data_IF_131817303516
#
_entry.id   IF_131817303516
#
_cell.length_a   1.000
_cell.length_b   1.000
_cell.length_c   1.000
_cell.angle_alpha   90.00
_cell.angle_beta   90.00
_cell.angle_gamma   90.00
#
_symmetry.space_group_name_H-M   'P 1'
#
loop_
_entity.id
_entity.type
_entity.pdbx_description
1 polymer ?
#
# COMPACT_ATOMS: atom_id res chain seq x y z
N UNK A 1 -17.21 12.94 -22.33
CA UNK A 1 -16.92 12.46 -23.75
C UNK A 1 -16.43 10.85 -22.55
N UNK A 2 -15.11 11.31 -22.02
CA UNK A 2 -14.55 10.38 -20.72
C UNK A 2 -15.06 9.58 -20.36
N UNK A 3 -15.96 9.72 -19.49
CA UNK A 3 -17.39 8.54 -18.82
C UNK A 3 -17.56 7.92 -19.82
N UNK A 4 -17.93 7.83 -21.21
CA UNK A 4 -18.52 7.51 -22.29
C UNK A 4 -17.27 6.60 -22.75
N UNK A 5 -16.12 6.78 -22.75
CA UNK A 5 -14.84 6.09 -23.97
C UNK A 5 -14.54 5.28 -22.45
N UNK A 6 -14.40 5.52 -21.36
CA UNK A 6 -14.11 4.58 -19.86
C UNK A 6 -15.21 3.25 -20.07
N UNK A 7 -16.65 3.71 -20.15
CA UNK A 7 -17.44 2.71 -20.01
C UNK A 7 -17.79 1.67 -21.27
N UNK A 8 -17.14 2.59 -22.86
CA UNK A 8 -17.25 1.66 -23.64
C UNK A 8 -15.91 0.48 -23.65
N UNK A 9 -14.65 1.04 -23.16
CA UNK A 9 -13.50 0.08 -23.06
C UNK A 9 -13.63 -0.96 -21.89
N UNK A 10 -14.34 -0.56 -21.25
CA UNK A 10 -14.62 -1.78 -20.22
C UNK A 10 -15.57 -2.48 -20.49
N UNK A 11 -16.86 -2.49 -21.47
CA UNK A 11 -17.65 -3.17 -21.98
C UNK A 11 -16.88 -4.26 -23.28
N UNK A 12 -16.07 -3.46 -23.87
CA UNK A 12 -15.37 -4.28 -25.01
C UNK A 12 -14.04 -4.85 -24.55
N UNK A 13 -13.41 -4.85 -23.08
CA UNK A 13 -12.66 -5.87 -22.39
C UNK A 13 -13.74 -6.95 -21.50
N UNK A 14 -14.88 -6.69 -21.17
CA UNK A 14 -15.48 -7.46 -20.83
C UNK A 14 -16.42 -8.60 -22.02
N UNK A 15 -16.23 -8.27 -22.99
CA UNK A 15 -16.59 -8.74 -24.39
C UNK A 15 -15.87 -9.84 -24.63
N UNK A 16 -14.29 -9.17 -24.71
CA UNK A 16 -13.37 -10.06 -24.98
C UNK A 16 -13.12 -11.02 -24.12
N UNK A 17 -13.19 -10.86 -22.88
CA UNK A 17 -13.07 -11.77 -21.69
C UNK A 17 -14.14 -13.14 -21.78
N UNK A 18 -15.34 -12.39 -22.21
CA UNK A 18 -16.18 -13.16 -22.45
C UNK A 18 -16.18 -14.27 -23.79
N UNK A 19 -15.48 -13.76 -24.37
CA UNK A 19 -15.30 -14.48 -25.82
C UNK A 19 -14.34 -15.72 -26.01
N UNK A 20 -12.64 -15.08 -24.78
CA UNK A 20 -12.33 -16.09 -24.66
C UNK A 20 -12.73 -16.94 -23.72
N UNK A 21 -13.34 -16.94 -23.21
CA UNK A 21 -14.50 -17.93 -21.79
C UNK A 21 -15.28 -18.93 -22.82
N UNK A 22 -15.79 -17.98 -23.92
CA UNK A 22 -16.91 -19.06 -25.16
C UNK A 22 -15.85 -20.00 -25.43
N UNK A 23 -14.39 -19.94 -25.67
CA UNK A 23 -13.62 -20.34 -26.78
C UNK A 23 -12.70 -21.68 -25.86
N UNK A 24 -12.29 -21.34 -25.17
CA UNK A 24 -11.07 -22.10 -24.05
C UNK A 24 -12.00 -22.32 -22.68
N UNK A 25 -13.09 -21.97 -22.63
CA UNK A 25 -13.63 -22.56 -21.03
C UNK A 25 -13.50 -21.74 -20.15
N UNK A 26 -13.93 -21.73 -18.55
CA UNK A 26 -13.93 -21.19 -17.51
C UNK A 26 -13.11 -21.60 -17.14
N UNK A 27 -12.00 -22.39 -17.32
CA UNK A 27 -10.71 -22.74 -16.50
C UNK A 27 -9.49 -21.93 -16.89
N UNK A 28 -9.78 -21.45 -18.48
CA UNK A 28 -8.45 -20.54 -19.12
C UNK A 28 -8.91 -19.51 -18.63
N UNK A 29 -9.99 -18.56 -18.08
CA UNK A 29 -10.38 -17.56 -17.81
C UNK A 29 -9.90 -17.56 -16.16
N UNK A 30 -10.15 -18.67 -15.54
CA UNK A 30 -9.75 -18.61 -14.14
C UNK A 30 -8.32 -18.25 -14.13
N UNK A 31 -7.95 -19.48 -14.74
CA UNK A 31 -6.16 -19.73 -14.69
C UNK A 31 -5.00 -18.20 -15.45
N UNK A 32 -5.66 -17.62 -16.38
CA UNK A 32 -5.14 -16.57 -17.04
C UNK A 32 -5.25 -15.07 -16.73
N UNK A 33 -7.00 -15.23 -16.09
CA UNK A 33 -7.24 -13.62 -15.55
C UNK A 33 -7.69 -13.27 -14.36
N UNK A 34 -8.54 -14.28 -13.80
CA UNK A 34 -9.01 -14.11 -12.17
C UNK A 34 -7.90 -14.44 -11.22
N UNK A 35 -6.84 -15.60 -11.38
CA UNK A 35 -6.29 -15.82 -10.02
C UNK A 35 -5.18 -14.89 -10.65
N UNK A 36 -4.63 -14.51 -11.29
CA UNK A 36 -3.27 -13.39 -11.22
C UNK A 36 -3.56 -11.83 -11.01
N UNK A 37 -4.95 -11.83 -10.85
CA UNK A 37 -5.36 -10.51 -10.82
C UNK A 37 -5.83 -10.46 -9.27
N UNK A 38 -6.58 -11.67 -8.44
CA UNK A 38 -6.60 -11.71 -7.31
C UNK A 38 -5.56 -11.79 -6.28
N UNK A 39 -4.41 -12.33 -6.82
CA UNK A 39 -3.60 -12.08 -6.24
C UNK A 39 -2.49 -11.07 -6.27
N UNK A 40 -2.47 -10.05 -7.71
CA UNK A 40 -1.89 -9.05 -7.66
C UNK A 40 -3.14 -8.12 -6.49
N UNK A 41 -4.19 -7.75 -6.89
CA UNK A 41 -5.23 -7.14 -5.81
C UNK A 41 -4.85 -7.16 -4.43
N UNK A 42 -4.70 -8.61 -3.81
CA UNK A 42 -4.82 -8.79 -2.39
C UNK A 42 -3.27 -8.72 -2.39
N UNK A 43 -2.08 -8.57 -2.65
CA UNK A 43 -0.91 -8.02 -2.53
C UNK A 43 -0.36 -6.76 -2.46
N UNK A 44 -1.34 -5.97 -3.55
CA UNK A 44 -0.98 -4.28 -3.52
C UNK A 44 -1.88 -3.93 -1.93
N UNK A 45 -3.04 -5.03 -1.87
CA UNK A 45 -3.81 -4.09 -0.76
C UNK A 45 -2.77 -4.52 0.92
N UNK A 46 -2.32 -5.61 0.93
CA UNK A 46 -1.35 -6.43 1.75
C UNK A 46 -0.48 -5.12 1.90
N UNK A 47 0.23 -4.77 0.83
CA UNK A 47 1.41 -3.87 0.71
C UNK A 47 1.21 -2.70 1.17
N UNK A 48 -0.25 -1.86 0.64
CA UNK A 48 -0.48 -0.47 1.19
C UNK A 48 -1.34 -0.47 2.68
N UNK A 49 -1.99 -1.68 2.79
CA UNK A 49 -2.24 -1.73 4.53
C UNK A 49 -1.18 -1.80 5.63
N UNK A 50 -0.10 -2.41 5.31
CA UNK A 50 1.42 -2.45 6.09
C UNK A 50 1.94 -1.29 5.62
N UNK A 51 1.79 -0.88 4.74
CA UNK A 51 2.67 0.58 4.83
C UNK A 51 2.00 2.31 5.70
N UNK A 52 0.78 1.87 5.79
CA UNK A 52 0.03 2.83 7.03
C UNK A 52 -0.67 2.57 7.91
N UNK A 53 -0.47 1.23 8.60
CA UNK A 53 -1.21 0.49 9.37
C UNK A 53 0.07 -0.33 10.24
N UNK A 54 0.16 0.67 11.69
CA UNK A 54 0.98 0.40 12.60
C UNK A 54 0.52 1.00 14.26
N UNK A 55 0.36 0.38 14.68
CA UNK A 55 0.36 1.08 16.14
C UNK A 55 0.52 2.80 16.36
N UNK A 56 2.10 2.59 16.27
CA UNK A 56 3.07 3.83 16.24
C UNK A 56 2.79 4.90 15.04
N UNK A 57 2.27 4.91 14.68
CA UNK A 57 2.11 5.68 12.80
C UNK A 57 0.90 6.79 13.35
N UNK A 58 1.45 7.83 13.14
CA UNK A 58 0.19 9.20 14.37
C UNK A 58 -0.54 9.48 12.71
N UNK A 59 -2.00 9.78 13.41
CA UNK A 59 -2.89 10.31 12.33
C UNK A 59 -3.18 11.75 12.92
N UNK A 60 -2.80 12.98 12.17
CA UNK A 60 -3.11 14.29 11.98
C UNK A 60 -4.40 14.70 11.75
N UNK A 61 -5.00 15.93 12.58
CA UNK A 61 -6.07 16.07 12.16
C UNK A 61 -6.06 17.81 12.40
N UNK A 62 -6.68 18.76 12.00
CA UNK A 62 -7.05 20.22 11.66
C UNK A 62 -5.51 20.52 11.24
N UNK A 63 -5.26 21.78 12.18
CA UNK A 63 -4.14 22.64 11.94
C UNK A 63 -2.87 21.49 12.08
N UNK A 64 -2.55 20.32 13.05
CA UNK A 64 -1.97 19.70 12.69
C UNK A 64 -1.07 18.74 11.65
N UNK A 65 -2.29 18.72 10.87
CA UNK A 65 -1.70 17.95 9.70
C UNK A 65 -1.52 18.94 8.39
N UNK A 66 -0.39 18.73 7.64
CA UNK A 66 0.11 18.91 6.77
C UNK A 66 1.10 17.78 5.79
N UNK A 67 1.35 17.95 4.56
CA UNK A 67 1.45 17.32 3.35
C UNK A 67 3.09 16.08 4.16
N UNK A 68 4.07 16.87 4.62
CA UNK A 68 5.40 16.46 4.97
C UNK A 68 4.87 15.84 6.50
N UNK A 69 4.01 15.85 7.04
CA UNK A 69 3.87 15.27 8.33
C UNK A 69 2.78 13.77 8.10
N UNK A 70 2.13 13.91 6.93
CA UNK A 70 1.23 12.42 6.30
C UNK A 70 2.03 12.12 5.53
N UNK A 71 3.46 12.27 5.00
CA UNK A 71 4.20 11.63 4.24
C UNK A 71 5.09 10.40 5.18
N UNK A 72 5.02 11.25 6.20
CA UNK A 72 5.61 10.62 7.62
C UNK A 72 5.04 9.73 8.33
N UNK A 73 3.60 9.48 8.21
CA UNK A 73 3.29 9.10 8.32
C UNK A 73 2.79 7.33 7.55
N UNK A 74 4.00 7.31 7.63
CA UNK A 74 4.06 5.43 6.78
C UNK A 74 5.44 4.75 7.40
N UNK A 75 5.63 3.88 7.06
CA UNK A 75 6.09 2.50 7.49
C UNK A 75 7.20 1.88 6.33
N UNK A 76 8.39 1.63 6.40
CA UNK A 76 9.40 1.35 5.54
C UNK A 76 9.20 -0.59 6.18
N UNK A 77 8.72 -1.32 5.12
CA UNK A 77 8.89 -2.45 5.38
C UNK A 77 9.61 -3.59 4.04
N UNK A 78 10.52 -4.56 4.88
CA UNK A 78 11.38 -5.56 4.30
C UNK A 78 10.57 -6.68 3.79
N UNK A 79 9.98 -6.50 2.17
CA UNK A 79 9.48 -7.79 1.29
C UNK A 79 10.62 -8.75 1.07
N UNK A 80 11.96 -9.18 1.10
CA UNK A 80 12.83 -9.76 0.74
C UNK A 80 13.19 -9.72 -0.17
N UNK A 81 13.09 -11.10 -1.59
CA UNK A 81 13.39 -11.32 -2.68
C UNK A 81 12.44 -10.58 -3.37
N UNK A 82 11.23 -10.37 -2.92
CA UNK A 82 9.69 -9.89 -3.78
C UNK A 82 10.52 -8.38 -3.81
N UNK A 83 11.52 -7.54 -2.90
CA UNK A 83 11.36 -5.69 -2.96
C UNK A 83 11.86 -5.29 -4.68
N UNK A 84 12.73 -6.13 -5.68
CA UNK A 84 12.79 -5.23 -6.47
C UNK A 84 11.70 -5.64 -7.57
N UNK A 85 10.78 -7.18 -7.12
CA UNK A 85 9.55 -7.31 -8.07
C UNK A 85 8.43 -5.92 -8.44
N UNK A 86 8.69 -5.72 -6.92
CA UNK A 86 7.47 -4.82 -6.73
C UNK A 86 8.63 -3.15 -6.86
N UNK A 87 9.11 -3.01 -7.28
CA UNK A 87 10.38 -1.74 -7.96
C UNK A 87 10.62 -0.77 -6.21
N UNK A 88 10.84 -1.34 -5.79
CA UNK A 88 11.59 -1.89 -3.99
C UNK A 88 10.06 -0.76 -3.51
N UNK A 89 9.26 -0.61 -3.33
CA UNK A 89 7.91 -0.35 -3.07
C UNK A 89 7.94 -0.03 -1.27
N UNK A 90 8.97 -1.15 -0.77
CA UNK A 90 9.29 -1.59 0.61
C UNK A 90 10.19 0.30 1.14
N UNK A 91 10.53 0.79 0.19
CA UNK A 91 11.24 1.97 0.64
C UNK A 91 9.80 3.35 0.75
N UNK A 92 9.04 3.29 1.32
CA UNK A 92 7.57 3.96 1.35
C UNK A 92 7.83 5.14 2.10
N UNK A 93 8.67 5.44 2.87
CA UNK A 93 8.94 6.99 3.15
C UNK A 93 9.73 7.62 2.27
N UNK A 94 10.25 6.94 2.12
CA UNK A 94 11.20 8.14 0.71
C UNK A 94 10.31 8.13 -0.10
N UNK A 95 9.01 6.96 -0.69
CA UNK A 95 8.39 7.24 -2.01
C UNK A 95 7.10 8.62 -1.90
N UNK A 96 6.85 8.62 -0.67
CA UNK A 96 5.58 9.54 -0.11
C UNK A 96 6.12 11.20 -0.10
N UNK A 97 7.56 10.92 0.31
CA UNK A 97 8.42 12.33 0.69
C UNK A 97 8.78 12.95 -0.85
N UNK A 98 9.54 12.17 -1.69
CA UNK A 98 9.74 12.90 -3.23
C UNK A 98 8.60 11.95 -4.12
N UNK A 99 7.40 11.90 -4.67
CA UNK A 99 6.35 11.00 -5.35
C UNK A 99 6.81 10.99 -6.22
N UNK A 100 7.56 12.02 -7.40
CA UNK A 100 8.15 11.94 -8.54
C UNK A 100 9.03 11.13 -8.93
N UNK A 101 9.97 11.17 -7.52
CA UNK A 101 11.50 10.22 -7.92
C UNK A 101 11.06 8.90 -8.77
N UNK A 102 11.76 8.40 -9.48
CA UNK A 102 11.29 7.47 -9.96
C UNK A 102 12.41 6.33 -9.29
N UNK A 103 11.56 4.89 -8.98
CA UNK A 103 11.65 3.76 -7.92
C UNK A 103 12.90 3.35 -7.60
N UNK A 104 13.83 3.56 -9.36
CA UNK A 104 15.50 3.16 -9.21
C UNK A 104 16.16 3.97 -8.17
N UNK A 105 15.94 4.82 -7.50
CA UNK A 105 16.95 6.08 -6.57
C UNK A 105 15.91 6.07 -5.55
N UNK A 106 15.40 5.04 -5.16
CA UNK A 106 14.31 5.03 -3.43
C UNK A 106 14.89 4.52 -2.52
N UNK A 107 15.97 3.59 -3.19
CA UNK A 107 17.06 2.87 -2.08
C UNK A 107 17.53 4.14 -1.52
N UNK A 108 18.43 4.63 -2.30
CA UNK A 108 19.66 5.85 -2.15
C UNK A 108 19.17 7.01 -1.37
N UNK A 109 17.83 7.68 -1.67
CA UNK A 109 17.14 8.39 -1.10
C UNK A 109 16.61 8.23 0.64
N UNK A 110 16.06 6.49 0.90
CA UNK A 110 16.05 6.13 2.13
C UNK A 110 17.28 6.26 3.20
N UNK A 111 18.41 6.16 2.31
CA UNK A 111 19.74 5.95 2.94
C UNK A 111 19.88 7.38 2.96
N UNK A 112 19.68 8.33 2.50
CA UNK A 112 20.38 9.75 2.95
C UNK A 112 19.06 10.52 3.99
N UNK A 113 17.86 10.11 3.56
CA UNK A 113 16.92 10.70 4.39
C UNK A 113 16.81 10.10 5.97
N UNK A 114 17.22 8.86 5.90
CA UNK A 114 16.59 8.03 7.51
C UNK A 114 17.68 8.40 8.46
N UNK A 115 18.72 8.86 8.36
CA UNK A 115 19.68 9.62 9.30
C UNK A 115 19.28 11.24 9.95
N UNK A 116 18.54 11.41 8.95
CA UNK A 116 18.13 12.77 8.62
C UNK A 116 16.29 13.18 10.02
N UNK A 117 15.55 11.85 9.42
CA UNK A 117 14.10 12.03 9.58
C UNK A 117 14.68 11.46 11.22
N UNK A 118 15.60 10.77 12.19
CA UNK A 118 15.50 10.26 13.40
C UNK A 118 14.13 9.63 13.86
N UNK A 119 13.35 10.14 14.95
CA UNK A 119 12.73 9.71 15.10
C UNK A 119 11.27 9.64 14.41
N UNK A 120 11.03 10.58 13.42
CA UNK A 120 10.00 10.82 12.50
C UNK A 120 10.08 9.29 11.44
N UNK A 121 11.52 9.05 11.16
CA UNK A 121 11.40 7.65 10.00
C UNK A 121 10.83 6.63 10.38
N UNK A 122 10.17 5.52 10.30
CA UNK A 122 9.49 4.27 10.79
C UNK A 122 10.17 3.42 9.85
N UNK A 123 10.73 2.40 10.37
CA UNK A 123 11.05 0.90 9.30
C UNK A 123 10.88 0.16 10.40
N UNK A 124 10.20 -1.32 9.90
CA UNK A 124 9.93 -2.51 10.89
C UNK A 124 11.03 -3.84 10.15
N UNK A 125 11.50 -4.30 11.05
CA UNK A 125 11.96 -5.70 10.69
C UNK A 125 11.02 -6.90 10.98
N UNK A 126 9.75 -6.85 11.15
CA UNK A 126 9.23 -7.89 11.45
C UNK A 126 8.70 -8.43 10.04
N UNK A 127 8.69 -9.92 9.99
CA UNK A 127 8.42 -10.45 8.76
C UNK A 127 6.70 -9.95 8.50
N UNK A 128 6.49 -9.97 7.25
CA UNK A 128 5.29 -9.28 6.95
C UNK A 128 3.92 -10.41 7.00
N UNK A 129 3.91 -11.37 7.52
CA UNK A 129 2.54 -12.00 8.42
C UNK A 129 2.99 -11.69 9.63
N UNK A 130 3.86 -11.81 10.40
CA UNK A 130 4.06 -10.83 11.98
C UNK A 130 3.44 -9.74 12.18
N UNK A 131 3.30 -8.84 10.77
CA UNK A 131 3.72 -7.14 10.61
C UNK A 131 2.15 -7.15 10.44
N UNK A 132 1.46 -8.26 9.82
CA UNK A 132 0.23 -7.94 9.09
C UNK A 132 -0.98 -8.55 10.75
N UNK A 133 -0.52 -9.69 11.22
CA UNK A 133 -1.41 -9.90 12.04
C UNK A 133 -1.05 -8.60 13.40
N UNK A 134 -0.30 -8.49 13.56
CA UNK A 134 0.01 -6.95 14.75
C UNK A 134 -0.93 -5.84 13.96
N UNK A 135 -0.17 -5.49 13.06
CA UNK A 135 -1.17 -4.45 12.31
C UNK A 135 -2.81 -4.63 12.58
N UNK A 136 -3.72 -6.07 12.17
CA UNK A 136 -4.72 -6.39 12.17
C UNK A 136 -5.13 -6.34 13.49
N UNK A 137 -4.81 -6.86 14.38
CA UNK A 137 -5.28 -7.10 15.38
C UNK A 137 -5.26 -6.03 16.56
N UNK A 138 -4.23 -4.77 16.45
CA UNK A 138 -3.91 -3.36 17.52
C UNK A 138 -4.90 -2.43 16.43
N UNK A 139 -4.96 -2.34 15.59
CA UNK A 139 -5.22 -0.99 14.43
C UNK A 139 -6.51 -0.99 13.93
N UNK A 140 -7.51 -1.27 14.67
CA UNK A 140 -9.11 -1.37 14.97
C UNK A 140 -9.79 0.01 14.41
N UNK A 141 -9.34 0.99 15.22
CA UNK A 141 -10.07 2.50 14.84
C UNK A 141 -8.77 3.09 15.65
N UNK A 142 -9.06 4.77 15.33
CA UNK A 142 -8.59 5.50 15.56
C UNK A 142 -9.48 7.01 16.63
N UNK A 143 -9.13 6.93 17.71
CA UNK A 143 -10.05 8.06 18.45
C UNK A 143 -10.42 9.32 17.94
N UNK A 144 -11.56 9.60 17.76
CA UNK A 144 -12.09 11.34 17.15
C UNK A 144 -11.93 12.29 17.87
N UNK A 145 -11.27 12.11 19.10
CA UNK A 145 -10.78 13.22 20.00
C UNK A 145 -9.06 13.27 19.97
N UNK A 146 -8.75 14.87 19.57
CA UNK A 146 -7.32 14.69 19.69
C UNK A 146 -6.59 15.01 18.33
N UNK A 147 -5.49 16.15 18.59
CA UNK A 147 -4.80 16.52 17.12
C UNK A 147 -3.65 15.73 16.48
N UNK A 148 -3.17 14.77 17.00
CA UNK A 148 -2.25 13.85 17.17
C UNK A 148 -2.60 12.42 18.06
N UNK A 149 -2.91 11.43 17.18
CA UNK A 149 -4.00 10.00 17.77
C UNK A 149 -2.91 8.85 17.19
N UNK A 150 -3.58 7.80 17.49
CA UNK A 150 -3.45 6.31 17.14
C UNK A 150 -3.98 5.39 17.14
N UNK A 151 -3.85 4.56 16.68
CA UNK A 151 -4.37 3.29 16.79
C UNK A 151 -4.59 2.84 17.39
N UNK A 152 -6.06 1.91 18.11
CA UNK A 152 -6.26 1.36 18.98
C UNK A 152 -6.59 0.30 18.87
N UNK A 153 -6.88 -0.87 19.64
CA UNK A 153 -7.21 -2.60 19.75
C UNK A 153 -8.96 -1.97 19.83
N UNK A 154 -9.68 -3.04 19.38
CA UNK A 154 -11.44 -2.68 19.63
C UNK A 154 -11.03 -3.17 21.29
N UNK A 155 -12.15 -2.38 21.99
CA UNK A 155 -12.46 -2.26 23.02
C UNK A 155 -13.09 -3.14 23.50
N UNK A 156 -12.32 -3.80 24.76
CA UNK A 156 -12.88 -5.17 25.47
C UNK A 156 -13.92 -5.28 26.10
#
# INVERSE_FOLDING_TARGET
LGVAISAALWLVMVGFLGYLTYQHGWLFLLKYYLAPYIVFVVWLDLVTFLHHTEPDVPWYRGDEWYFLKGALSTVDRDYGFINSIHHDIGTHVAHHVFLSMPHYHLKTATAAIEPILGEYYRKSEQPIWRAFINSYLKCHFVPDEGSKVYYQPPKS
#
